data_IF_439575864546
#
_entry.id   IF_439575864546
#
_cell.length_a   1.000
_cell.length_b   1.000
_cell.length_c   1.000
_cell.angle_alpha   90.00
_cell.angle_beta   90.00
_cell.angle_gamma   90.00
#
_symmetry.space_group_name_H-M   'P 1'
#
loop_
_entity.id
_entity.type
_entity.pdbx_description
1 polymer ?
#
# COMPACT_ATOMS: atom_id res chain seq x y z
N UNK A 1 -29.08 -15.09 -52.28
CA UNK A 1 -29.64 -14.75 -50.54
C UNK A 1 -28.45 -14.42 -50.11
N UNK A 2 -27.70 -13.04 -49.23
CA UNK A 2 -26.71 -13.59 -48.68
C UNK A 2 -27.46 -13.29 -46.90
N UNK A 3 -26.55 -14.51 -46.28
CA UNK A 3 -27.01 -14.50 -44.87
C UNK A 3 -25.69 -13.82 -44.31
N UNK A 4 -26.46 -12.32 -43.18
CA UNK A 4 -25.87 -11.86 -42.53
C UNK A 4 -25.09 -12.55 -41.34
N UNK A 5 -23.84 -13.13 -41.20
CA UNK A 5 -24.08 -13.29 -40.03
C UNK A 5 -23.52 -12.06 -38.61
N UNK A 6 -23.97 -12.53 -37.79
CA UNK A 6 -23.84 -11.33 -36.62
C UNK A 6 -22.63 -11.94 -36.06
N UNK A 7 -21.24 -10.98 -36.04
CA UNK A 7 -19.90 -11.32 -36.08
C UNK A 7 -20.32 -10.30 -34.22
N UNK A 8 -20.97 -11.39 -33.28
CA UNK A 8 -20.31 -10.65 -31.71
C UNK A 8 -19.05 -10.37 -31.55
N UNK A 9 -18.62 -9.28 -31.27
CA UNK A 9 -17.09 -9.05 -30.81
C UNK A 9 -17.52 -9.24 -29.51
N UNK A 10 -17.20 -9.76 -29.05
CA UNK A 10 -17.22 -9.87 -26.96
C UNK A 10 -16.07 -8.82 -26.92
N UNK A 11 -15.92 -7.53 -26.38
CA UNK A 11 -15.18 -6.50 -25.56
C UNK A 11 -15.18 -6.96 -24.07
N UNK A 12 -13.76 -7.74 -23.92
CA UNK A 12 -13.09 -8.45 -22.88
C UNK A 12 -12.80 -6.68 -22.03
N UNK A 13 -13.55 -6.68 -20.98
CA UNK A 13 -13.40 -5.34 -20.06
C UNK A 13 -12.01 -5.50 -19.68
N UNK A 14 -10.41 -5.06 -19.79
CA UNK A 14 -9.73 -5.57 -18.84
C UNK A 14 -9.82 -5.20 -17.24
N UNK A 15 -10.20 -6.12 -16.29
CA UNK A 15 -10.18 -5.74 -14.90
C UNK A 15 -8.98 -5.24 -14.65
N UNK A 16 -8.55 -4.50 -13.99
CA UNK A 16 -7.70 -3.83 -13.66
C UNK A 16 -7.22 -5.05 -12.48
N UNK A 17 -5.98 -5.63 -13.37
CA UNK A 17 -5.33 -6.36 -12.13
C UNK A 17 -4.63 -5.61 -11.43
N UNK A 18 -4.98 -5.19 -10.34
CA UNK A 18 -4.20 -4.30 -9.02
C UNK A 18 -2.83 -5.11 -8.88
N UNK A 19 -1.84 -4.93 -9.72
CA UNK A 19 -0.60 -5.79 -9.70
C UNK A 19 0.07 -5.21 -8.00
N UNK A 20 -0.22 -6.27 -6.87
CA UNK A 20 0.74 -6.20 -5.79
C UNK A 20 1.34 -4.75 -5.69
N UNK A 21 -0.07 -3.76 -5.46
CA UNK A 21 0.02 -2.34 -5.08
C UNK A 21 -0.13 -1.79 -3.53
N UNK A 22 1.32 -1.99 -2.89
CA UNK A 22 1.29 -1.11 -1.34
C UNK A 22 1.35 0.19 -1.45
N UNK A 23 0.93 1.09 -2.15
CA UNK A 23 0.89 2.21 -2.46
C UNK A 23 -0.56 2.92 -1.60
N UNK A 24 -0.91 3.97 -1.19
CA UNK A 24 -2.12 4.55 -0.41
C UNK A 24 -2.17 4.51 1.08
N UNK A 25 -2.52 4.91 1.01
CA UNK A 25 -3.01 5.04 3.12
C UNK A 25 -3.11 3.85 3.72
N UNK A 26 -2.24 3.81 5.19
CA UNK A 26 -2.22 2.42 5.51
C UNK A 26 -2.54 3.11 7.11
N UNK A 27 -3.31 1.69 7.84
CA UNK A 27 -3.93 2.94 9.38
C UNK A 27 -3.50 1.44 10.36
N UNK A 28 -2.77 1.61 11.48
CA UNK A 28 -2.50 1.09 12.59
C UNK A 28 -3.78 0.94 13.05
N UNK A 29 -4.24 -0.25 14.09
CA UNK A 29 -4.77 -0.32 14.97
C UNK A 29 -4.74 0.44 16.32
N UNK A 30 -4.00 1.34 16.29
CA UNK A 30 -3.38 2.46 17.57
C UNK A 30 -4.13 3.84 16.37
N UNK A 31 -4.29 3.54 15.71
CA UNK A 31 -4.96 5.12 15.13
C UNK A 31 -3.78 5.93 14.51
N UNK A 32 -2.52 5.50 14.49
CA UNK A 32 -1.68 6.02 13.54
C UNK A 32 -1.52 5.54 11.95
N UNK A 33 -1.23 6.39 10.99
CA UNK A 33 -1.34 6.46 9.71
C UNK A 33 0.09 6.67 8.65
N UNK A 34 0.26 6.27 7.58
CA UNK A 34 1.12 6.37 6.54
C UNK A 34 0.68 6.57 5.07
N UNK A 35 1.40 6.90 4.15
CA UNK A 35 0.63 7.43 3.17
C UNK A 35 2.00 6.83 1.96
N UNK A 36 2.35 6.02 1.36
CA UNK A 36 2.74 5.57 0.30
C UNK A 36 2.15 6.00 -0.83
N UNK A 37 3.36 6.89 -1.78
CA UNK A 37 3.12 7.13 -3.31
C UNK A 37 4.22 6.96 -3.72
N UNK A 38 4.06 5.37 -4.55
CA UNK A 38 5.87 5.36 -5.35
C UNK A 38 6.84 4.99 -4.47
N UNK A 39 7.82 5.69 -5.15
CA UNK A 39 8.88 5.53 -4.17
C UNK A 39 8.99 6.60 -2.45
N UNK A 40 8.17 7.57 -2.38
CA UNK A 40 7.88 8.15 -1.23
C UNK A 40 6.72 7.97 -0.11
N UNK A 41 7.24 8.31 0.84
CA UNK A 41 6.31 7.88 2.17
C UNK A 41 5.81 9.07 3.15
N UNK A 42 5.05 9.28 3.15
CA UNK A 42 4.34 9.93 4.40
C UNK A 42 4.65 9.65 5.78
N UNK A 43 5.11 9.53 6.57
CA UNK A 43 5.51 8.57 7.63
C UNK A 43 4.42 8.60 9.21
N UNK A 44 4.63 8.41 9.92
CA UNK A 44 3.63 8.04 10.74
C UNK A 44 3.95 9.87 11.67
N UNK A 45 5.16 9.88 11.46
CA UNK A 45 5.61 11.56 11.79
C UNK A 45 4.89 12.52 11.34
N UNK A 46 4.57 12.42 10.09
CA UNK A 46 3.71 13.65 9.35
C UNK A 46 5.03 14.04 8.13
N UNK A 47 6.17 13.44 8.15
CA UNK A 47 7.59 14.20 7.60
C UNK A 47 7.68 12.65 6.39
N UNK A 48 7.81 13.22 5.43
CA UNK A 48 8.22 12.53 4.28
C UNK A 48 9.45 12.12 3.57
N UNK A 49 9.48 11.15 3.49
CA UNK A 49 11.32 10.40 3.28
C UNK A 49 10.76 9.65 2.29
N UNK A 50 12.37 8.96 1.60
CA UNK A 50 12.30 8.11 0.20
C UNK A 50 12.05 6.34 0.87
N UNK A 51 11.13 5.65 -0.07
CA UNK A 51 11.30 4.28 0.71
C UNK A 51 11.48 3.44 -0.46
N UNK A 52 11.65 2.15 -0.90
CA UNK A 52 11.97 1.12 -1.69
C UNK A 52 11.20 0.03 -1.74
N UNK A 53 10.69 -0.27 -2.92
CA UNK A 53 9.63 -1.47 -3.03
C UNK A 53 10.69 -2.51 -3.46
N UNK A 54 10.20 -3.93 -2.80
CA UNK A 54 10.64 -4.76 -3.34
C UNK A 54 9.22 -5.62 -3.53
N UNK A 55 9.09 -7.19 -4.32
CA UNK A 55 8.00 -8.04 -4.42
C UNK A 55 7.19 -8.46 -3.10
N UNK A 56 6.27 -7.44 -3.08
CA UNK A 56 5.37 -8.24 -1.67
C UNK A 56 5.95 -6.80 -0.29
N UNK A 57 6.28 -6.11 -0.63
CA UNK A 57 7.39 -5.54 0.41
C UNK A 57 7.97 -3.62 0.39
N UNK A 58 7.64 -2.80 0.93
CA UNK A 58 7.96 -1.53 1.22
C UNK A 58 9.15 -1.50 2.61
N UNK A 59 9.78 -0.58 2.04
CA UNK A 59 11.18 -0.42 3.19
C UNK A 59 11.05 0.92 3.22
N UNK A 60 11.51 1.81 4.12
CA UNK A 60 11.98 3.19 5.18
C UNK A 60 12.30 2.92 5.87
N UNK A 61 13.91 4.13 6.04
CA UNK A 61 13.90 4.86 7.09
C UNK A 61 13.13 5.85 8.04
N UNK A 62 12.48 5.50 9.26
CA UNK A 62 11.73 6.73 9.59
C UNK A 62 12.57 8.25 9.88
N UNK A 63 12.10 9.21 9.09
CA UNK A 63 12.61 10.24 9.53
C UNK A 63 12.84 11.09 10.65
N UNK A 64 14.31 11.73 11.22
CA UNK A 64 14.04 12.62 12.72
C UNK A 64 12.82 12.81 13.03
N UNK A 65 12.58 13.52 14.14
CA UNK A 65 11.83 14.18 15.04
C UNK A 65 10.29 13.13 16.02
N UNK A 66 10.85 11.89 16.00
CA UNK A 66 10.28 11.32 16.94
C UNK A 66 10.83 10.26 17.83
N UNK A 67 10.39 9.58 18.28
CA UNK A 67 10.71 8.13 19.46
C UNK A 67 11.58 7.20 18.28
N UNK A 68 10.57 7.24 17.32
CA UNK A 68 11.77 6.06 16.13
C UNK A 68 12.02 6.25 15.38
N UNK A 69 12.73 7.85 15.20
CA UNK A 69 13.70 8.34 14.36
C UNK A 69 14.78 7.43 14.29
N UNK A 70 15.23 7.43 12.77
CA UNK A 70 16.26 6.24 12.26
C UNK A 70 16.18 4.86 12.38
N UNK A 71 14.67 4.27 12.91
CA UNK A 71 14.36 3.21 12.45
C UNK A 71 14.41 3.01 11.49
N UNK A 72 14.31 1.27 10.98
CA UNK A 72 14.48 0.81 9.76
C UNK A 72 12.93 0.34 10.27
N UNK A 73 11.65 0.83 9.20
CA UNK A 73 11.00 0.34 8.96
C UNK A 73 9.78 -0.35 7.48
N UNK A 74 9.39 -1.82 8.18
CA UNK A 74 9.32 -3.01 6.58
C UNK A 74 7.48 -2.86 6.98
N UNK A 75 6.97 -2.72 5.69
CA UNK A 75 5.58 -3.24 5.25
C UNK A 75 5.81 -4.49 4.46
N UNK A 76 5.23 -5.77 4.95
CA UNK A 76 5.48 -6.67 4.31
C UNK A 76 3.73 -6.88 3.68
N UNK A 77 3.55 -7.03 2.34
CA UNK A 77 1.94 -7.15 2.17
C UNK A 77 1.43 -8.48 2.58
N UNK A 78 0.26 -8.79 2.66
CA UNK A 78 -0.41 -9.94 3.05
C UNK A 78 -1.38 -10.08 2.16
N UNK A 79 -2.21 -8.98 1.50
CA UNK A 79 -3.37 -8.46 0.64
C UNK A 79 -3.41 -7.30 0.33
N UNK A 80 -4.60 -7.44 -0.32
CA UNK A 80 -4.60 -5.73 -0.87
C UNK A 80 -5.23 -4.53 0.07
N UNK A 81 -5.88 -5.31 1.33
CA UNK A 81 -6.50 -4.58 2.74
C UNK A 81 -5.37 -4.80 3.65
N UNK A 82 -4.25 -6.02 3.85
CA UNK A 82 -3.56 -5.41 4.64
C UNK A 82 -1.98 -5.66 4.41
N UNK A 83 -1.37 -5.02 5.04
CA UNK A 83 0.17 -5.25 5.38
C UNK A 83 0.96 -5.71 7.10
N UNK A 84 1.56 -6.26 7.06
CA UNK A 84 2.49 -6.16 8.43
C UNK A 84 3.69 -5.19 8.59
N UNK A 85 3.20 -4.35 9.26
CA UNK A 85 4.18 -3.51 10.00
C UNK A 85 5.10 -3.45 10.60
N UNK A 86 6.20 -3.53 10.55
CA UNK A 86 7.90 -3.75 11.83
C UNK A 86 8.25 -2.53 11.57
N UNK A 87 9.27 -2.38 13.04
CA UNK A 87 10.10 -1.49 13.33
C UNK A 87 11.54 -1.72 13.57
N UNK A 88 12.38 -2.04 12.86
CA UNK A 88 14.02 -2.64 13.60
C UNK A 88 13.44 -4.26 13.81
N UNK A 89 13.03 -4.56 12.99
CA UNK A 89 12.53 -6.04 13.07
C UNK A 89 11.79 -6.70 14.29
N UNK A 90 11.24 -5.75 14.95
CA UNK A 90 10.44 -6.05 15.74
C UNK A 90 9.08 -7.04 15.67
N UNK A 91 8.45 -7.59 16.52
CA UNK A 91 7.06 -8.52 16.32
C UNK A 91 6.43 -7.67 15.20
N UNK A 92 5.76 -7.67 14.41
CA UNK A 92 4.92 -7.08 12.93
C UNK A 92 3.44 -7.43 13.66
N UNK A 93 3.13 -5.92 13.60
CA UNK A 93 1.55 -5.56 13.80
C UNK A 93 0.75 -5.43 12.27
N UNK A 94 -0.30 -5.72 12.42
CA UNK A 94 -1.23 -5.79 11.52
C UNK A 94 -1.70 -4.50 10.80
N UNK A 95 -1.58 -3.91 9.89
CA UNK A 95 -1.98 -2.49 9.33
C UNK A 95 -3.07 -2.82 8.34
N UNK A 96 -4.20 -1.92 8.13
CA UNK A 96 -5.23 -1.98 7.34
C UNK A 96 -5.09 -0.75 6.63
N UNK A 97 -5.53 -1.03 5.56
CA UNK A 97 -6.48 0.63 4.79
C UNK A 97 -7.11 1.43 5.30
N UNK A 98 -7.11 2.53 5.46
CA UNK A 98 -7.67 3.10 6.29
C UNK A 98 -9.17 3.71 5.29
N UNK A 99 -9.85 3.51 6.42
CA UNK A 99 -11.29 3.44 5.81
C UNK A 99 -11.72 5.53 5.45
N UNK A 100 -12.21 5.39 4.57
CA UNK A 100 -13.07 6.38 4.32
C UNK A 100 -14.18 6.73 5.25
N UNK A 101 -14.02 7.73 6.07
CA UNK A 101 -15.42 7.90 6.93
C UNK A 101 -16.26 8.50 5.87
N UNK A 102 -17.32 7.83 5.34
CA UNK A 102 -18.32 8.42 4.97
C UNK A 102 -19.63 8.67 6.08
N UNK A 103 -19.57 10.53 5.78
CA UNK A 103 -20.88 11.01 5.87
C UNK A 103 -22.12 11.22 6.23
#
# INVERSE_FOLDING_TARGET
MIKRGLVLCALLVPGAALADEISGEWCSPDGQSLTIRDNRVVAPSGIETDGRYSRHRYEFTMPEGGADAGAAIVLQQRSEEEVLYSIDGSTPVSWTRCRAVTS
#
